data_IF_856480827447
#
_entry.id   IF_856480827447
#
_cell.length_a   1.000
_cell.length_b   1.000
_cell.length_c   1.000
_cell.angle_alpha   90.00
_cell.angle_beta   90.00
_cell.angle_gamma   90.00
#
_symmetry.space_group_name_H-M   'P 1'
#
loop_
_entity.id
_entity.type
_entity.pdbx_description
1 polymer ?
#
# COMPACT_ATOMS: atom_id res chain seq x y z
N UNK A 1 -26.31 -3.13 -19.08
CA UNK A 1 -25.10 -2.93 -19.50
C UNK A 1 -24.38 -4.17 -18.91
N UNK A 2 -24.36 -4.99 -18.12
CA UNK A 2 -23.70 -6.19 -17.35
C UNK A 2 -23.98 -6.91 -18.58
N UNK A 3 -24.56 -7.44 -18.93
CA UNK A 3 -24.70 -8.38 -20.02
C UNK A 3 -24.58 -8.08 -21.02
N UNK A 4 -24.26 -7.16 -21.79
CA UNK A 4 -23.87 -6.77 -23.35
C UNK A 4 -22.68 -6.59 -23.10
N UNK A 5 -22.23 -6.63 -22.01
CA UNK A 5 -20.53 -6.81 -22.21
C UNK A 5 -19.56 -7.84 -21.80
N UNK A 6 -20.73 -8.95 -20.96
CA UNK A 6 -20.20 -10.15 -20.38
C UNK A 6 -20.51 -11.03 -21.59
N UNK A 7 -21.31 -10.98 -22.35
CA UNK A 7 -21.68 -12.13 -23.33
C UNK A 7 -20.61 -11.83 -24.28
N UNK A 8 -19.54 -11.02 -24.58
CA UNK A 8 -18.51 -10.98 -25.45
C UNK A 8 -17.30 -11.70 -24.64
N UNK A 9 -17.58 -12.07 -23.48
CA UNK A 9 -16.09 -12.70 -22.96
C UNK A 9 -15.60 -11.80 -21.91
N UNK A 10 -14.49 -12.37 -21.26
CA UNK A 10 -13.91 -12.02 -20.38
C UNK A 10 -13.04 -10.73 -20.94
N UNK A 11 -12.69 -10.80 -21.81
CA UNK A 11 -11.61 -9.73 -22.44
C UNK A 11 -12.74 -8.21 -22.35
N UNK A 12 -13.62 -8.37 -23.32
CA UNK A 12 -14.38 -7.29 -22.96
C UNK A 12 -14.99 -6.82 -21.51
N UNK A 13 -14.96 -7.60 -20.64
CA UNK A 13 -15.01 -7.22 -19.42
C UNK A 13 -13.81 -6.98 -18.95
N UNK A 14 -12.84 -6.82 -19.16
CA UNK A 14 -11.38 -6.50 -18.56
C UNK A 14 -11.22 -5.20 -19.39
N UNK A 15 -11.76 -4.70 -20.93
CA UNK A 15 -11.40 -3.62 -21.23
C UNK A 15 -12.88 -2.57 -20.73
N UNK A 16 -13.40 -3.07 -20.28
CA UNK A 16 -15.41 -2.46 -19.46
C UNK A 16 -14.43 -1.94 -18.10
N UNK A 17 -13.89 -2.66 -17.30
CA UNK A 17 -13.35 -2.40 -16.12
C UNK A 17 -11.93 -1.23 -16.40
N UNK A 18 -11.20 -1.47 -17.19
CA UNK A 18 -10.09 -0.36 -17.55
C UNK A 18 -10.76 0.90 -17.91
N UNK A 19 -11.86 0.84 -19.01
CA UNK A 19 -12.56 2.37 -19.12
C UNK A 19 -13.38 2.99 -18.04
N UNK A 20 -13.99 2.35 -17.17
CA UNK A 20 -14.31 2.74 -15.73
C UNK A 20 -12.98 3.43 -14.96
N UNK A 21 -11.91 2.65 -14.81
CA UNK A 21 -11.12 3.24 -14.35
C UNK A 21 -9.92 4.08 -15.06
N UNK A 22 -10.09 4.55 -16.02
CA UNK A 22 -9.47 5.37 -17.25
C UNK A 22 -10.26 6.80 -16.26
N UNK A 23 -11.84 6.75 -15.99
CA UNK A 23 -12.62 7.51 -16.04
C UNK A 23 -12.39 8.50 -14.24
N UNK A 24 -11.89 7.53 -13.64
CA UNK A 24 -11.80 7.58 -12.02
C UNK A 24 -10.53 7.91 -11.74
N UNK A 25 -10.33 8.95 -10.65
CA UNK A 25 -9.46 9.90 -10.11
C UNK A 25 -8.31 8.89 -9.60
N UNK A 26 -7.62 9.60 -8.35
CA UNK A 26 -6.34 9.18 -7.52
C UNK A 26 -6.66 7.74 -7.59
N UNK A 27 -5.57 6.46 -7.36
CA UNK A 27 -5.98 5.27 -6.90
C UNK A 27 -5.62 4.76 -5.75
N UNK A 28 -5.34 5.79 -4.96
CA UNK A 28 -5.71 5.94 -3.59
C UNK A 28 -7.18 5.73 -2.88
N UNK A 29 -8.26 5.99 -3.80
CA UNK A 29 -9.62 5.92 -3.65
C UNK A 29 -9.58 4.39 -3.27
N UNK A 30 -9.23 3.69 -4.10
CA UNK A 30 -9.80 2.08 -3.92
C UNK A 30 -10.96 1.72 -4.96
N UNK A 31 -10.44 0.11 -5.27
CA UNK A 31 -11.36 -0.05 -5.99
C UNK A 31 -13.02 -0.09 -5.55
N UNK A 32 -13.10 -0.12 -4.05
CA UNK A 32 -14.55 -0.01 -3.55
C UNK A 32 -15.12 1.33 -4.19
N UNK A 33 -14.29 2.39 -4.58
CA UNK A 33 -14.33 3.80 -4.94
C UNK A 33 -14.74 3.91 -6.43
N UNK A 34 -13.83 3.42 -7.08
CA UNK A 34 -14.31 3.19 -8.42
C UNK A 34 -15.17 2.11 -9.10
N UNK A 35 -15.40 1.02 -8.67
CA UNK A 35 -16.57 0.33 -9.14
C UNK A 35 -17.42 -0.48 -7.53
N UNK A 36 -18.23 0.76 -7.03
CA UNK A 36 -18.58 0.61 -6.19
C UNK A 36 -19.74 -0.24 -5.67
N UNK A 37 -20.58 -0.49 -7.02
CA UNK A 37 -21.88 -1.69 -6.66
C UNK A 37 -20.87 -2.95 -6.94
N UNK A 38 -20.06 -3.08 -8.06
CA UNK A 38 -19.84 -4.45 -8.59
C UNK A 38 -18.49 -5.09 -7.58
N UNK A 39 -17.94 -4.06 -6.73
CA UNK A 39 -17.00 -4.50 -5.91
C UNK A 39 -17.92 -4.99 -4.54
N UNK A 40 -19.24 -3.91 -4.00
CA UNK A 40 -19.86 -4.18 -2.61
C UNK A 40 -20.78 -5.62 -3.15
N UNK A 41 -20.94 -5.72 -4.35
CA UNK A 41 -21.70 -7.18 -4.75
C UNK A 41 -20.86 -8.12 -4.82
N UNK A 42 -19.82 -8.24 -5.42
CA UNK A 42 -18.84 -9.17 -5.09
C UNK A 42 -17.79 -9.75 -4.00
N UNK A 43 -17.60 -8.56 -3.21
CA UNK A 43 -16.72 -8.62 -1.84
C UNK A 43 -18.05 -9.42 -0.72
N UNK A 44 -19.58 -8.92 -1.25
CA UNK A 44 -20.58 -9.26 0.02
C UNK A 44 -21.69 -10.15 -0.35
N UNK A 45 -22.68 -10.01 -1.29
CA UNK A 45 -23.50 -10.85 -1.63
C UNK A 45 -22.91 -12.10 -1.96
N UNK A 46 -22.24 -12.45 -3.02
CA UNK A 46 -21.54 -13.05 -3.93
C UNK A 46 -19.92 -13.82 -3.91
N UNK A 47 -19.97 -13.60 -2.79
CA UNK A 47 -18.53 -14.05 -1.72
C UNK A 47 -18.24 -15.70 -2.19
N UNK A 48 -19.04 -16.25 -1.67
CA UNK A 48 -19.18 -17.45 -1.60
C UNK A 48 -19.76 -18.20 -2.17
N UNK A 49 -20.42 -17.16 -3.71
CA UNK A 49 -21.33 -18.03 -4.82
C UNK A 49 -20.03 -18.70 -6.11
N UNK A 50 -20.66 -19.84 -5.99
CA UNK A 50 -19.54 -20.22 -7.29
C UNK A 50 -19.20 -19.87 -8.55
N UNK A 51 -21.17 -19.64 -9.04
CA UNK A 51 -21.36 -19.02 -10.31
C UNK A 51 -20.90 -18.05 -10.55
N UNK A 52 -20.57 -17.39 -9.64
CA UNK A 52 -19.66 -16.02 -9.83
C UNK A 52 -17.87 -16.00 -9.06
N UNK A 53 -17.53 -17.11 -9.17
CA UNK A 53 -16.02 -17.16 -9.18
C UNK A 53 -15.08 -17.02 -9.95
N UNK A 54 -15.68 -17.30 -11.67
CA UNK A 54 -15.04 -16.47 -12.92
C UNK A 54 -15.15 -14.88 -12.99
N UNK A 55 -15.95 -14.22 -12.62
CA UNK A 55 -15.73 -12.96 -12.28
C UNK A 55 -15.44 -12.17 -11.30
N UNK A 56 -15.58 -13.18 -10.38
CA UNK A 56 -13.75 -12.63 -8.90
C UNK A 56 -12.92 -12.43 -9.73
N UNK A 57 -12.54 -13.83 -10.13
CA UNK A 57 -11.25 -13.90 -10.94
C UNK A 57 -11.05 -13.39 -12.09
N UNK A 58 -11.45 -12.75 -13.07
CA UNK A 58 -11.54 -12.09 -13.68
C UNK A 58 -11.06 -10.00 -13.72
N UNK A 59 -12.21 -9.85 -12.37
CA UNK A 59 -11.72 -8.34 -11.26
C UNK A 59 -10.46 -8.75 -10.61
N UNK A 60 -9.97 -9.68 -9.77
CA UNK A 60 -8.80 -9.51 -9.46
C UNK A 60 -7.67 -9.98 -9.91
N UNK A 61 -7.70 -10.27 -11.43
CA UNK A 61 -6.53 -10.27 -12.29
C UNK A 61 -6.14 -8.47 -12.91
N UNK A 62 -7.56 -8.15 -13.23
CA UNK A 62 -7.68 -6.31 -13.43
C UNK A 62 -6.94 -5.90 -12.31
N UNK A 63 -7.71 -5.75 -11.06
CA UNK A 63 -6.66 -5.33 -10.33
C UNK A 63 -5.16 -5.77 -9.80
N UNK A 64 -4.86 -6.89 -9.94
CA UNK A 64 -3.43 -6.96 -9.87
C UNK A 64 -2.72 -6.58 -10.84
N UNK A 65 -3.15 -6.29 -12.23
CA UNK A 65 -2.28 -5.98 -13.06
C UNK A 65 -2.55 -4.42 -13.65
N UNK A 66 -3.34 -3.62 -13.08
CA UNK A 66 -3.42 -2.21 -13.21
C UNK A 66 -3.45 -1.48 -11.76
N UNK A 67 -3.53 -2.09 -10.56
CA UNK A 67 -3.43 -1.26 -9.46
C UNK A 67 -1.83 -1.19 -8.62
N UNK A 68 -1.33 -0.48 -8.15
CA UNK A 68 -0.28 -0.37 -7.71
C UNK A 68 -0.72 -0.76 -6.06
N UNK A 69 -0.72 -2.11 -5.84
CA UNK A 69 -1.17 -2.58 -4.53
C UNK A 69 -0.21 -3.03 -3.67
N UNK A 70 -0.67 -2.89 -2.79
CA UNK A 70 0.39 -3.23 -1.12
C UNK A 70 0.21 -4.77 -0.80
N UNK A 71 1.55 -5.55 -0.36
CA UNK A 71 1.26 -6.96 0.42
C UNK A 71 -0.03 -6.73 1.49
N UNK A 72 -0.73 -8.13 1.41
CA UNK A 72 -1.38 -7.59 2.40
C UNK A 72 -2.89 -7.09 2.26
N UNK A 73 -3.10 -6.66 1.20
CA UNK A 73 -4.75 -5.90 0.50
C UNK A 73 -5.31 -7.13 0.81
N UNK A 74 -6.72 -6.93 1.31
CA UNK A 74 -7.48 -8.03 0.80
C UNK A 74 -8.29 -7.17 -0.51
N UNK A 75 -8.14 -8.06 -1.69
CA UNK A 75 -9.32 -7.55 -2.92
C UNK A 75 -10.13 -8.89 -2.86
N UNK A 76 -11.40 -8.84 -2.52
CA UNK A 76 -12.43 -9.97 -3.23
C UNK A 76 -12.47 -11.40 -2.00
N UNK A 77 -11.79 -11.24 -0.93
CA UNK A 77 -11.66 -12.33 0.26
C UNK A 77 -10.71 -12.72 0.13
N UNK A 78 -9.75 -12.46 -1.05
CA UNK A 78 -8.29 -13.38 -0.87
C UNK A 78 -6.99 -11.68 -1.07
N UNK A 79 -5.79 -11.96 0.26
CA UNK A 79 -5.15 -11.34 0.13
C UNK A 79 -4.37 -11.45 -0.76
N UNK A 80 -3.00 -10.19 -1.24
CA UNK A 80 -2.29 -10.02 -1.99
C UNK A 80 -1.28 -10.58 -1.58
N UNK A 81 -0.67 -11.56 -2.01
CA UNK A 81 0.67 -12.05 -1.51
C UNK A 81 1.79 -11.45 -1.63
N UNK A 82 1.96 -10.33 -2.71
CA UNK A 82 3.38 -9.93 -3.05
C UNK A 82 2.93 -8.47 -4.26
N UNK A 83 3.88 -7.35 -3.41
CA UNK A 83 3.52 -6.05 -4.66
C UNK A 83 4.00 -6.39 -6.08
N UNK A 84 3.27 -6.59 -6.64
CA UNK A 84 3.58 -6.90 -8.51
C UNK A 84 3.96 -5.70 -8.98
N UNK A 85 2.67 -4.61 -8.31
CA UNK A 85 3.23 -3.64 -9.21
C UNK A 85 3.30 -2.55 -8.69
N UNK A 86 4.48 -1.18 -8.41
CA UNK A 86 4.50 -0.29 -7.92
C UNK A 86 3.65 0.97 -8.81
N UNK A 87 3.55 2.13 -8.48
CA UNK A 87 3.31 3.19 -8.76
C UNK A 87 4.61 4.04 -8.46
N UNK A 88 5.05 5.48 -9.20
CA UNK A 88 5.82 6.50 -8.87
C UNK A 88 5.92 7.08 -7.26
N UNK A 89 4.14 7.11 -7.19
CA UNK A 89 3.80 8.26 -6.34
C UNK A 89 3.78 7.04 -4.97
N UNK A 90 3.76 6.22 -4.73
CA UNK A 90 3.91 5.00 -3.87
C UNK A 90 5.58 4.69 -3.49
N UNK A 91 6.31 4.58 -4.38
CA UNK A 91 7.88 4.93 -4.46
C UNK A 91 8.63 5.57 -4.03
N UNK A 92 8.26 7.17 -4.66
CA UNK A 92 8.40 8.14 -3.94
C UNK A 92 9.22 7.92 -2.54
N UNK A 93 7.20 7.94 -2.23
CA UNK A 93 7.14 7.92 -0.06
C UNK A 93 8.21 6.71 0.50
N UNK A 94 7.82 5.23 -0.45
CA UNK A 94 8.87 4.42 0.02
C UNK A 94 10.23 4.65 0.37
N UNK A 95 11.40 5.27 -0.82
CA UNK A 95 12.62 5.17 -1.28
C UNK A 95 12.80 6.89 -0.95
N UNK A 96 12.07 7.64 -0.48
CA UNK A 96 12.35 9.24 -0.10
C UNK A 96 13.12 9.90 -1.33
N UNK A 97 12.96 9.38 -2.74
CA UNK A 97 12.98 9.80 -3.83
C UNK A 97 12.08 11.12 -3.74
N UNK A 98 12.32 12.28 -4.42
CA UNK A 98 11.48 13.02 -5.36
C UNK A 98 10.92 12.10 -6.54
N UNK A 99 9.50 12.46 -6.61
CA UNK A 99 8.92 11.79 -7.75
C UNK A 99 8.91 12.25 -8.95
N UNK A 100 9.48 13.34 -9.41
CA UNK A 100 9.85 13.92 -10.99
C UNK A 100 10.72 13.29 -10.89
N UNK A 101 12.06 13.08 -10.45
CA UNK A 101 13.41 12.38 -10.36
C UNK A 101 13.44 10.90 -10.78
N UNK A 102 12.53 10.39 -9.57
CA UNK A 102 12.41 9.23 -9.72
C UNK A 102 11.36 8.61 -11.40
N UNK A 103 10.43 9.25 -11.66
CA UNK A 103 9.78 9.20 -12.85
C UNK A 103 10.69 8.96 -14.21
N UNK A 104 11.98 10.51 -14.23
CA UNK A 104 12.52 10.59 -15.21
C UNK A 104 13.47 9.03 -15.51
N UNK A 105 13.99 8.92 -13.94
CA UNK A 105 15.04 7.48 -14.29
C UNK A 105 14.52 6.30 -14.60
N UNK A 106 13.15 5.84 -14.15
CA UNK A 106 12.43 4.81 -14.73
C UNK A 106 12.25 4.84 -15.85
N UNK A 107 12.11 6.30 -16.50
CA UNK A 107 11.40 6.45 -17.95
C UNK A 107 13.46 6.25 -18.92
N UNK A 108 14.26 6.32 -17.91
CA UNK A 108 15.99 6.60 -19.18
C UNK A 108 16.23 5.19 -18.68
N UNK A 109 15.53 4.19 -17.64
CA UNK A 109 16.29 2.76 -17.90
C UNK A 109 14.98 2.32 -18.59
N UNK A 110 13.68 2.36 -19.33
CA UNK A 110 13.03 1.57 -19.56
C UNK A 110 12.18 0.64 -18.88
N UNK A 111 11.82 1.17 -17.79
CA UNK A 111 10.79 0.23 -16.45
C UNK A 111 9.73 1.38 -16.39
N UNK A 112 9.53 2.00 -16.99
CA UNK A 112 8.34 3.23 -17.18
C UNK A 112 7.86 3.62 -18.44
N UNK A 113 6.72 3.49 -19.26
CA UNK A 113 6.13 4.31 -20.24
C UNK A 113 5.03 4.73 -20.17
N UNK A 114 5.19 5.89 -19.30
CA UNK A 114 3.26 6.47 -19.25
C UNK A 114 3.11 7.88 -18.94
N UNK A 115 2.04 8.35 -19.58
CA UNK A 115 2.27 9.43 -19.97
C UNK A 115 0.57 9.86 -18.91
N UNK A 116 0.78 8.93 -17.99
CA UNK A 116 -0.45 9.31 -16.80
C UNK A 116 0.39 10.03 -15.00
N UNK A 117 -0.63 10.01 -14.19
CA UNK A 117 -0.04 10.50 -13.12
C UNK A 117 0.81 9.46 -12.29
N UNK A 118 1.16 10.22 -11.62
CA UNK A 118 2.24 9.29 -10.32
C UNK A 118 1.79 8.39 -10.08
N UNK A 119 0.23 8.45 -9.58
CA UNK A 119 -0.22 7.27 -8.80
C UNK A 119 -0.65 6.76 -10.25
N UNK A 120 -1.00 6.37 -11.05
CA UNK A 120 -1.07 5.56 -11.95
C UNK A 120 -0.23 5.32 -13.47
N UNK A 121 1.21 5.83 -12.82
CA UNK A 121 2.21 5.60 -13.61
C UNK A 121 2.70 4.21 -12.94
N UNK A 122 2.67 3.02 -12.98
CA UNK A 122 2.77 2.35 -12.54
C UNK A 122 4.13 1.07 -13.21
N UNK A 123 5.01 0.51 -12.72
CA UNK A 123 6.30 -0.51 -12.69
C UNK A 123 6.37 -1.95 -12.08
N UNK A 124 6.91 -2.67 -12.60
CA UNK A 124 7.26 -3.64 -12.06
C UNK A 124 8.29 -3.37 -10.92
N UNK A 125 7.89 -3.94 -9.57
CA UNK A 125 8.31 -3.86 -8.38
C UNK A 125 9.63 -4.65 -8.14
N UNK A 126 9.67 -5.93 -8.67
CA UNK A 126 11.01 -7.11 -8.69
C UNK A 126 12.19 -6.52 -9.72
N UNK A 127 11.36 -6.15 -11.00
CA UNK A 127 12.48 -5.81 -12.06
C UNK A 127 13.77 -4.16 -11.61
N UNK A 128 13.07 -3.57 -10.56
CA UNK A 128 13.05 -2.14 -10.26
C UNK A 128 14.05 -2.10 -8.82
N UNK A 129 13.69 -3.55 -8.16
CA UNK A 129 14.06 -3.50 -6.82
C UNK A 129 15.45 -3.17 -6.42
N UNK A 130 16.74 -3.62 -6.87
CA UNK A 130 17.80 -3.16 -7.36
C UNK A 130 18.31 -2.15 -7.74
N UNK A 131 17.52 -1.62 -8.98
CA UNK A 131 17.51 0.48 -8.60
C UNK A 131 17.44 1.19 -7.81
N UNK A 132 16.30 0.63 -7.15
CA UNK A 132 15.69 1.55 -6.08
C UNK A 132 16.66 1.46 -4.64
N UNK A 133 16.91 0.11 -4.74
CA UNK A 133 18.01 -0.54 -3.67
C UNK A 133 19.49 0.71 -4.01
N UNK A 134 20.19 0.51 -4.93
CA UNK A 134 21.28 1.26 -4.96
C UNK A 134 20.92 2.61 -5.02
N UNK A 135 19.83 3.22 -4.97
CA UNK A 135 19.68 4.56 -4.95
C UNK A 135 18.76 5.25 -3.55
N UNK A 136 18.23 4.44 -2.88
CA UNK A 136 17.35 4.79 -1.85
C UNK A 136 18.70 5.56 -0.71
N UNK A 137 17.78 7.08 -0.74
CA UNK A 137 18.25 8.24 0.32
C UNK A 137 18.09 7.85 1.92
N UNK A 138 19.04 7.52 2.44
CA UNK A 138 18.92 7.95 3.79
C UNK A 138 18.12 9.38 4.58
N UNK A 139 17.02 9.23 5.54
CA UNK A 139 16.42 10.35 5.78
C UNK A 139 16.86 10.61 7.11
N UNK A 140 17.33 12.32 7.73
CA UNK A 140 16.83 12.77 8.56
C UNK A 140 15.89 12.20 9.21
N UNK A 141 15.70 12.27 10.71
CA UNK A 141 14.65 12.01 11.35
C UNK A 141 13.35 12.42 11.04
N UNK A 142 13.57 13.56 10.82
CA UNK A 142 12.37 14.61 10.17
C UNK A 142 11.84 14.12 9.59
N UNK A 143 12.46 13.79 8.04
CA UNK A 143 12.08 13.71 6.35
C UNK A 143 11.63 12.21 6.88
N UNK A 144 11.98 11.27 7.79
CA UNK A 144 11.56 10.25 7.94
C UNK A 144 10.21 10.28 8.52
N UNK A 145 9.96 10.90 9.41
CA UNK A 145 7.93 10.49 10.21
C UNK A 145 7.39 11.34 9.15
N UNK A 146 7.57 12.97 8.33
CA UNK A 146 6.76 13.26 7.81
C UNK A 146 6.51 11.95 6.38
N UNK A 147 7.53 11.96 5.92
CA UNK A 147 7.19 10.56 5.09
C UNK A 147 6.43 9.47 5.54
N UNK A 148 6.57 9.06 6.60
CA UNK A 148 5.45 7.95 7.38
C UNK A 148 3.64 8.62 7.81
N UNK A 149 3.66 9.75 7.52
CA UNK A 149 2.97 10.87 7.72
C UNK A 149 2.34 10.58 9.30
N UNK A 150 3.53 10.00 10.15
CA UNK A 150 3.53 10.19 11.79
C UNK A 150 3.84 11.66 12.13
N UNK A 151 3.53 11.67 14.09
CA UNK A 151 3.57 13.36 14.24
C UNK A 151 5.17 12.80 14.59
N UNK A 152 5.81 14.00 14.86
CA UNK A 152 6.85 14.06 15.85
C UNK A 152 6.52 12.98 17.27
N UNK A 153 6.06 13.69 17.80
CA UNK A 153 5.37 12.75 19.59
C UNK A 153 5.29 11.25 19.07
N UNK A 154 4.86 10.77 18.00
CA UNK A 154 4.50 9.58 17.63
C UNK A 154 5.42 8.51 17.70
N UNK A 155 6.57 9.56 16.58
CA UNK A 155 7.49 8.76 16.54
C UNK A 155 8.55 8.49 16.90
N UNK A 156 8.56 9.49 18.06
CA UNK A 156 9.94 9.97 19.62
C UNK A 156 9.31 8.87 20.72
N UNK A 157 7.82 8.07 20.80
CA UNK A 157 7.86 7.49 21.46
C UNK A 157 8.09 5.91 20.77
N UNK A 158 8.23 5.82 19.78
CA UNK A 158 8.24 4.48 18.73
C UNK A 158 9.44 4.37 19.09
N UNK A 159 10.72 5.19 18.56
CA UNK A 159 11.98 5.32 19.34
C UNK A 159 11.98 4.77 20.58
N UNK A 160 11.68 5.33 21.29
CA UNK A 160 11.77 5.39 23.05
C UNK A 160 11.68 3.36 23.29
N UNK A 161 10.54 3.14 22.66
CA UNK A 161 9.57 2.01 22.66
C UNK A 161 10.80 0.74 22.02
N UNK A 162 11.84 1.43 21.20
CA UNK A 162 12.44 0.42 20.41
C UNK A 162 12.01 -0.55 19.24
N UNK A 163 11.17 0.09 19.13
CA UNK A 163 10.09 -0.21 17.61
C UNK A 163 10.83 0.55 16.59
N UNK A 164 10.96 1.43 16.37
CA UNK A 164 12.08 1.96 15.33
C UNK A 164 13.27 2.70 15.59
N UNK A 165 13.82 2.00 15.03
CA UNK A 165 15.11 1.98 15.50
C UNK A 165 16.08 2.58 14.43
N UNK A 166 17.15 3.91 14.28
CA UNK A 166 17.95 4.22 13.09
C UNK A 166 18.88 2.89 12.62
N UNK A 167 18.98 3.53 10.88
CA UNK A 167 19.94 3.03 10.22
C UNK A 167 21.76 2.87 10.73
N UNK A 168 21.40 3.94 11.01
CA UNK A 168 23.19 4.33 11.53
C UNK A 168 22.87 5.22 12.94
N UNK A 169 23.40 4.90 13.70
CA UNK A 169 23.28 5.37 15.13
C UNK A 169 24.70 5.35 15.22
N UNK A 170 25.60 7.12 15.43
CA UNK A 170 27.01 7.29 15.85
C UNK A 170 26.93 8.55 16.92
N UNK A 171 27.73 8.17 17.93
CA UNK A 171 27.59 9.21 18.93
C UNK A 171 28.15 10.63 18.40
N UNK A 172 28.51 10.87 17.10
CA UNK A 172 28.58 12.20 16.34
C UNK A 172 28.26 12.12 15.23
N UNK A 173 27.39 11.52 14.93
CA UNK A 173 26.23 12.00 13.84
C UNK A 173 24.99 11.88 13.94
N UNK A 174 23.95 12.79 13.88
CA UNK A 174 22.65 12.80 13.74
C UNK A 174 21.99 11.25 13.16
N UNK A 175 21.26 10.63 13.78
CA UNK A 175 20.68 9.29 13.80
C UNK A 175 20.37 9.59 12.63
N UNK A 176 20.39 8.48 11.44
CA UNK A 176 20.20 8.42 10.03
C UNK A 176 19.28 7.33 9.49
N UNK A 177 18.00 7.57 8.77
CA UNK A 177 16.78 6.23 9.14
C UNK A 177 16.58 6.14 7.53
N UNK A 178 16.60 4.99 7.09
CA UNK A 178 16.02 3.97 6.25
C UNK A 178 14.55 4.05 5.70
N UNK A 179 14.05 4.94 4.57
CA UNK A 179 12.89 4.95 4.38
C UNK A 179 12.30 4.03 4.34
N UNK A 180 12.58 2.55 3.90
CA UNK A 180 12.30 1.34 3.44
C UNK A 180 11.74 0.34 4.60
N UNK A 181 12.76 0.67 5.95
CA UNK A 181 12.43 0.14 7.08
C UNK A 181 11.15 0.88 7.69
N UNK A 182 11.04 2.15 7.17
CA UNK A 182 9.51 2.63 8.03
C UNK A 182 8.38 2.40 7.21
N UNK A 183 8.36 2.11 6.05
CA UNK A 183 7.82 1.20 4.93
C UNK A 183 7.03 0.19 5.07
N UNK A 184 8.10 -0.83 5.62
CA UNK A 184 8.51 -2.35 5.83
C UNK A 184 7.49 -2.62 7.59
N UNK A 185 7.50 -1.63 8.81
CA UNK A 185 6.94 -1.38 9.57
C UNK A 185 5.59 -1.28 9.32
N UNK A 186 5.11 -0.45 8.35
CA UNK A 186 3.56 0.18 7.71
C UNK A 186 2.94 -0.55 7.18
N UNK A 187 3.90 -1.65 6.55
CA UNK A 187 3.83 -3.33 5.99
C UNK A 187 2.80 -3.89 6.87
N UNK A 188 3.74 -4.09 7.51
CA UNK A 188 3.43 -5.51 8.25
C UNK A 188 1.96 -4.57 9.77
N UNK A 189 2.17 -3.88 10.07
CA UNK A 189 1.26 -3.12 11.20
C UNK A 189 -0.13 -3.54 10.52
N UNK A 190 -0.38 -3.11 9.05
CA UNK A 190 -1.29 -2.80 8.58
C UNK A 190 -2.20 -4.15 7.57
N UNK A 191 -0.76 -4.96 7.82
CA UNK A 191 -1.36 -6.44 7.20
C UNK A 191 -2.64 -7.06 7.82
N UNK A 192 -3.60 -7.06 6.35
CA UNK A 192 -4.90 -7.46 7.11
C UNK A 192 -6.07 -6.61 7.35
N UNK A 193 -5.41 -5.04 7.31
CA UNK A 193 -6.00 -4.30 8.27
C UNK A 193 -7.26 -3.62 7.27
N UNK A 194 -8.35 -3.63 7.10
CA UNK A 194 -9.18 -2.70 6.65
C UNK A 194 -9.62 -1.44 6.65
N UNK A 195 -9.02 -0.61 5.88
CA UNK A 195 -9.75 1.09 5.46
C UNK A 195 -10.85 0.79 5.93
N UNK A 196 -11.16 2.02 6.93
CA UNK A 196 -12.62 2.10 7.76
C UNK A 196 -13.04 3.67 7.09
N UNK A 197 -14.42 4.15 6.44
CA UNK A 197 -14.45 5.34 5.92
C UNK A 197 -14.99 5.73 7.31
N UNK A 198 -15.29 5.96 8.20
CA UNK A 198 -15.79 6.69 9.29
C UNK A 198 -15.28 5.44 10.75
N UNK A 199 -14.96 6.89 11.23
CA UNK A 199 -14.71 5.64 13.12
C UNK A 199 -15.84 5.24 13.27
N UNK A 200 -15.73 3.77 13.61
CA UNK A 200 -17.21 3.69 13.88
C UNK A 200 -16.98 3.55 15.42
N UNK A 201 -17.91 3.89 16.53
CA UNK A 201 -18.48 3.82 18.04
C UNK A 201 -17.01 2.96 18.53
N UNK A 202 -16.22 3.33 19.46
CA UNK A 202 -15.43 2.27 20.19
C UNK A 202 -14.06 2.05 19.35
N UNK A 203 -13.66 2.76 18.62
CA UNK A 203 -12.47 2.82 17.69
C UNK A 203 -11.63 3.76 17.99
N UNK A 204 -9.99 3.92 18.29
CA UNK A 204 -9.25 4.84 18.18
C UNK A 204 -8.37 5.06 18.30
N UNK A 205 -7.58 5.80 18.35
CA UNK A 205 -6.31 6.08 17.86
C UNK A 205 -4.95 5.38 18.54
N UNK A 206 -3.83 4.62 18.13
CA UNK A 206 -3.26 3.95 18.95
C UNK A 206 -2.42 4.78 19.81
N UNK A 207 -2.24 6.51 19.70
CA UNK A 207 -2.11 7.20 20.58
C UNK A 207 -2.69 7.68 22.25
N UNK A 208 -3.94 7.72 21.94
CA UNK A 208 -5.20 7.28 22.50
C UNK A 208 -5.47 6.20 23.42
N UNK A 209 -5.18 5.46 22.71
CA UNK A 209 -5.41 4.17 23.47
C UNK A 209 -4.38 3.71 24.42
N UNK A 210 -3.58 3.95 24.03
CA UNK A 210 -1.76 3.83 24.56
C UNK A 210 -2.48 4.54 25.88
N UNK A 211 -2.59 5.94 26.14
CA UNK A 211 -3.25 7.47 26.92
C UNK A 211 -4.15 6.33 27.70
N UNK A 212 -5.08 5.75 27.54
CA UNK A 212 -6.35 5.33 28.49
C UNK A 212 -5.84 4.19 28.76
N UNK A 213 -5.01 3.63 27.87
CA UNK A 213 -4.56 1.96 28.68
C UNK A 213 -3.37 2.14 29.47
N UNK A 214 -2.89 3.48 30.12
CA UNK A 214 -1.49 3.64 30.18
C UNK A 214 -0.38 2.58 30.11
N UNK A 215 -0.30 2.53 29.25
CA UNK A 215 0.68 1.35 28.89
C UNK A 215 1.09 2.03 27.60
N UNK A 216 2.67 1.96 26.82
CA UNK A 216 3.43 2.51 25.98
C UNK A 216 2.38 2.07 24.36
N UNK A 217 2.71 3.08 23.40
CA UNK A 217 2.22 2.76 22.62
C UNK A 217 2.87 1.43 20.87
N UNK A 218 4.04 1.80 21.61
CA UNK A 218 5.29 0.36 21.15
C UNK A 218 4.45 -0.90 21.70
N UNK A 219 3.80 -0.99 23.06
CA UNK A 219 3.26 -2.20 23.58
C UNK A 219 1.80 -2.62 22.70
N UNK A 220 1.20 -1.69 22.25
CA UNK A 220 0.26 -1.89 21.35
C UNK A 220 0.38 -2.33 20.16
N UNK A 221 1.14 -1.40 19.57
CA UNK A 221 1.79 -2.30 18.04
C UNK A 221 2.16 -3.27 18.38
N UNK A 222 3.00 -3.94 19.18
CA UNK A 222 3.35 -5.29 19.25
C UNK A 222 2.34 -6.63 19.37
N UNK A 223 1.20 -5.82 20.08
CA UNK A 223 0.32 -7.00 20.10
C UNK A 223 -0.99 -6.94 18.95
N UNK A 224 -1.13 -5.61 18.04
CA UNK A 224 -1.56 -5.59 16.57
C UNK A 224 -1.13 -6.45 15.59
N UNK A 225 0.49 -5.89 15.36
CA UNK A 225 1.30 -6.33 14.42
C UNK A 225 1.18 -7.92 14.33
N UNK A 226 0.78 -8.32 13.37
CA UNK A 226 1.24 -10.26 13.32
C UNK A 226 2.48 -10.66 13.37
N UNK A 227 2.74 -11.59 13.80
CA UNK A 227 4.37 -12.14 13.95
C UNK A 227 4.60 -12.19 13.07
N UNK A 228 5.71 -12.18 12.49
CA UNK A 228 6.49 -12.31 10.92
C UNK A 228 6.61 -13.72 11.06
N UNK A 229 6.50 -14.39 10.08
CA UNK A 229 6.39 -16.03 10.05
C UNK A 229 8.21 -16.65 10.66
N UNK A 230 8.36 -17.52 11.27
CA UNK A 230 9.61 -18.38 11.99
C UNK A 230 10.04 -18.60 10.83
N UNK A 231 11.12 -17.78 10.29
CA UNK A 231 11.67 -18.62 9.07
C UNK A 231 12.68 -19.94 9.82
N UNK A 232 12.53 -20.85 10.15
CA UNK A 232 13.35 -22.17 10.23
C UNK A 232 14.39 -22.66 9.26
#
# INVERSE_FOLDING_TARGET
MGYEIAKDGPEAILAALQRLQELAGDPRQGPKKIYPVLYASLSGKYRDAPDHAPFRAIMRTHLLETWPLNAGDDFLGEPVEAHKLHSVASTSRQTGIDPRRLRKMLESKGHLDSDRTDGWAVFDANATENLLDSLTRLLPAKDFWENLGMSRSQFDLLVEDGVLKPKLQTRTIKNVWDPRDGQAFLDGLLFGAEPLRQTRNGWDHISSSARRLKIRPGDIVRITAPKPPNNK
#
